data_IF_076030057939
#
_entry.id   IF_076030057939
#
_cell.length_a   1.000
_cell.length_b   1.000
_cell.length_c   1.000
_cell.angle_alpha   90.00
_cell.angle_beta   90.00
_cell.angle_gamma   90.00
#
_symmetry.space_group_name_H-M   'P 1'
#
loop_
_entity.id
_entity.type
_entity.pdbx_description
1 polymer ?
#
# COMPACT_ATOMS: atom_id res chain seq x y z
N UNK A 1 -46.26 26.93 -39.84
CA UNK A 1 -45.68 27.99 -39.09
C UNK A 1 -45.52 28.62 -37.88
N UNK A 2 -43.99 28.74 -37.09
CA UNK A 2 -44.05 29.23 -35.65
C UNK A 2 -44.73 28.64 -34.58
N UNK A 3 -44.19 27.73 -33.12
CA UNK A 3 -43.04 28.90 -32.80
C UNK A 3 -42.57 28.00 -32.03
N UNK A 4 -41.00 28.36 -32.06
CA UNK A 4 -40.08 28.92 -31.33
C UNK A 4 -39.72 28.57 -29.44
N UNK A 5 -38.99 27.89 -29.43
CA UNK A 5 -38.02 28.19 -28.78
C UNK A 5 -38.52 28.26 -26.81
N UNK A 6 -38.04 27.37 -26.49
CA UNK A 6 -37.34 27.31 -24.79
C UNK A 6 -36.33 25.76 -25.03
N UNK A 7 -35.61 26.04 -23.57
CA UNK A 7 -34.62 25.36 -22.77
C UNK A 7 -33.43 25.28 -23.28
N UNK A 8 -32.57 25.92 -23.79
CA UNK A 8 -30.99 26.45 -23.10
C UNK A 8 -31.18 26.32 -21.55
N UNK A 9 -30.11 25.95 -20.93
CA UNK A 9 -29.27 25.49 -20.32
C UNK A 9 -29.86 24.49 -18.97
N UNK A 10 -28.34 23.68 -19.29
CA UNK A 10 -27.86 23.13 -18.53
C UNK A 10 -26.70 22.91 -18.21
N UNK A 11 -25.32 23.50 -18.39
CA UNK A 11 -23.75 23.53 -18.15
C UNK A 11 -23.74 23.49 -16.87
N UNK A 12 -24.07 22.38 -15.85
CA UNK A 12 -23.19 22.56 -14.83
C UNK A 12 -22.08 21.84 -15.09
N UNK A 13 -21.07 22.61 -15.07
CA UNK A 13 -19.42 22.57 -14.85
C UNK A 13 -19.37 21.82 -13.62
N UNK A 14 -18.97 20.90 -13.59
CA UNK A 14 -18.08 20.54 -12.12
C UNK A 14 -16.95 21.10 -12.16
N UNK A 15 -16.59 21.84 -11.11
CA UNK A 15 -15.04 22.28 -10.92
C UNK A 15 -14.98 22.06 -9.03
N UNK A 16 -14.06 20.98 -9.23
CA UNK A 16 -13.68 20.46 -8.02
C UNK A 16 -12.05 22.11 -7.52
N UNK A 17 -12.84 22.01 -6.14
CA UNK A 17 -11.61 22.77 -5.57
C UNK A 17 -10.32 21.97 -5.34
N UNK A 18 -9.47 23.03 -6.14
CA UNK A 18 -7.85 22.39 -5.66
C UNK A 18 -7.45 22.60 -4.30
N UNK A 19 -6.92 21.49 -3.56
CA UNK A 19 -6.52 21.91 -2.32
C UNK A 19 -5.00 22.05 -2.64
N UNK A 20 -4.58 23.46 -2.13
CA UNK A 20 -3.40 23.78 -2.38
C UNK A 20 -2.53 22.87 -1.18
N UNK A 21 -1.58 21.91 -1.53
CA UNK A 21 -0.60 20.87 -1.20
C UNK A 21 0.69 21.74 0.12
N UNK A 22 0.12 22.30 1.36
CA UNK A 22 0.89 22.97 2.08
C UNK A 22 1.99 21.56 3.04
N UNK A 23 3.12 21.81 1.34
CA UNK A 23 4.47 21.22 2.07
C UNK A 23 5.04 22.26 2.48
N UNK A 24 4.94 22.41 3.61
CA UNK A 24 5.64 23.27 5.02
C UNK A 24 5.25 22.60 6.23
N UNK A 25 6.51 21.98 6.63
CA UNK A 25 6.75 21.45 7.78
C UNK A 25 7.77 22.27 8.44
N UNK A 26 7.01 23.45 9.06
CA UNK A 26 8.28 24.22 9.72
C UNK A 26 9.17 23.21 10.61
N UNK A 27 10.40 23.23 10.28
CA UNK A 27 11.18 22.60 11.69
C UNK A 27 11.30 23.96 12.83
N UNK A 28 10.46 23.95 14.16
CA UNK A 28 11.05 24.55 15.28
C UNK A 28 11.81 24.49 15.59
N UNK A 29 12.55 25.09 15.69
CA UNK A 29 13.84 25.50 16.32
C UNK A 29 13.48 26.22 17.70
N UNK A 30 13.36 25.46 18.89
CA UNK A 30 12.99 25.99 20.17
C UNK A 30 14.25 26.39 20.73
N UNK A 31 14.65 27.14 20.59
CA UNK A 31 15.97 27.57 21.89
C UNK A 31 15.46 27.51 23.22
N UNK A 32 16.03 27.10 24.50
CA UNK A 32 15.92 26.82 25.39
C UNK A 32 16.84 27.23 26.19
N UNK A 33 17.02 28.25 26.38
CA UNK A 33 17.88 28.99 27.62
C UNK A 33 17.87 28.33 28.69
N UNK A 34 19.32 27.44 29.30
CA UNK A 34 19.59 27.25 30.85
C UNK A 34 20.78 27.84 30.72
N UNK A 35 20.95 29.01 31.85
CA UNK A 35 22.50 28.80 32.63
C UNK A 35 22.65 27.99 33.62
N UNK A 36 23.62 27.82 33.61
CA UNK A 36 24.04 27.42 35.42
C UNK A 36 26.11 28.08 35.24
N UNK A 37 25.53 28.79 36.51
CA UNK A 37 27.15 29.25 36.74
C UNK A 37 27.96 28.10 37.59
N UNK A 38 29.43 28.62 37.81
CA UNK A 38 30.16 28.27 38.59
C UNK A 38 31.41 27.47 38.06
N UNK A 39 32.74 27.80 38.65
CA UNK A 39 33.68 27.29 37.65
C UNK A 39 34.55 26.69 38.40
N UNK A 40 35.66 26.08 37.69
CA UNK A 40 36.91 25.42 38.14
C UNK A 40 38.22 25.60 36.88
N UNK A 41 39.35 26.06 37.90
CA UNK A 41 40.30 26.12 37.25
C UNK A 41 40.94 24.82 36.25
N UNK A 42 41.54 25.67 35.00
CA UNK A 42 43.04 25.04 34.45
C UNK A 42 43.20 23.67 35.26
N UNK A 43 43.53 22.79 33.53
CA UNK A 43 44.77 22.29 33.04
C UNK A 43 44.61 21.28 31.96
N UNK A 44 45.96 21.56 30.99
CA UNK A 44 45.40 21.07 29.95
C UNK A 44 45.44 19.38 29.56
N UNK A 45 45.62 19.20 28.48
CA UNK A 45 46.27 17.84 27.51
C UNK A 45 45.45 17.50 26.39
N UNK A 46 45.98 18.08 25.41
CA UNK A 46 45.26 17.27 24.17
C UNK A 46 46.44 16.23 24.04
N UNK A 47 45.50 15.24 23.34
CA UNK A 47 46.10 13.91 22.67
C UNK A 47 44.86 13.68 22.08
N UNK A 48 45.09 13.80 20.65
CA UNK A 48 44.81 12.87 19.67
C UNK A 48 43.14 12.64 19.53
N UNK A 49 43.05 13.77 18.11
CA UNK A 49 41.53 13.85 17.37
C UNK A 49 41.06 12.61 16.29
N UNK A 50 40.82 11.39 17.10
CA UNK A 50 39.82 10.20 16.41
C UNK A 50 38.29 10.68 16.70
N UNK A 51 37.76 11.14 15.42
CA UNK A 51 36.35 11.37 16.02
C UNK A 51 35.10 10.39 16.45
N UNK A 52 35.73 10.19 17.72
CA UNK A 52 34.72 9.23 18.44
C UNK A 52 33.33 9.68 18.54
N UNK A 53 32.18 9.55 17.63
CA UNK A 53 30.65 9.85 18.16
C UNK A 53 30.64 9.89 19.29
N UNK A 54 29.83 10.77 19.82
CA UNK A 54 29.52 11.02 21.56
C UNK A 54 29.13 9.64 21.96
N UNK A 55 29.53 8.70 23.01
CA UNK A 55 28.45 8.01 23.29
C UNK A 55 27.00 7.90 23.47
N UNK A 56 26.69 9.49 23.76
CA UNK A 56 25.13 9.40 23.65
C UNK A 56 24.24 9.56 22.95
N UNK A 57 25.30 9.46 21.61
CA UNK A 57 24.49 9.68 20.06
C UNK A 57 24.80 8.19 19.33
N UNK A 58 25.62 7.45 20.12
CA UNK A 58 25.49 6.05 19.83
C UNK A 58 24.65 5.01 20.28
N UNK A 59 23.80 5.94 21.28
CA UNK A 59 23.07 5.14 21.91
C UNK A 59 21.51 5.38 21.66
N UNK A 60 20.90 6.71 21.01
CA UNK A 60 20.06 6.87 20.32
C UNK A 60 19.71 6.44 19.59
N UNK A 61 20.67 5.92 18.33
CA UNK A 61 20.69 4.98 17.03
C UNK A 61 20.54 4.06 16.65
N UNK A 62 20.53 3.08 18.66
CA UNK A 62 20.45 2.00 19.02
C UNK A 62 19.31 1.78 19.61
N UNK A 63 17.85 2.42 19.06
CA UNK A 63 16.80 1.96 18.84
C UNK A 63 16.83 0.63 18.89
N UNK A 64 16.19 -0.34 19.71
CA UNK A 64 16.01 -1.79 20.06
C UNK A 64 15.63 -2.96 18.34
N UNK A 65 17.04 -3.07 17.91
CA UNK A 65 16.86 -3.84 16.55
C UNK A 65 15.89 -5.07 17.23
N UNK A 66 14.77 -4.60 17.51
CA UNK A 66 13.46 -5.91 17.55
C UNK A 66 13.38 -5.82 15.86
N UNK A 67 14.10 -7.20 15.51
CA UNK A 67 13.75 -7.47 14.17
C UNK A 67 12.08 -7.39 14.30
N UNK A 68 11.57 -6.67 13.03
CA UNK A 68 10.15 -6.56 12.98
C UNK A 68 9.67 -7.62 13.13
N UNK A 69 8.88 -7.80 14.38
CA UNK A 69 8.24 -8.99 15.02
C UNK A 69 6.63 -9.32 14.32
N UNK A 70 6.56 -7.98 13.57
CA UNK A 70 4.89 -7.73 12.91
C UNK A 70 4.69 -8.65 12.05
N UNK A 71 4.03 -10.07 12.63
CA UNK A 71 3.09 -11.10 11.44
C UNK A 71 2.28 -10.27 10.75
N UNK A 72 2.52 -9.00 10.62
CA UNK A 72 1.62 -8.01 9.59
C UNK A 72 1.94 -8.34 8.23
N UNK A 73 3.07 -8.78 7.80
CA UNK A 73 3.42 -9.39 6.30
C UNK A 73 2.67 -10.27 6.05
N UNK A 74 2.44 -11.66 7.36
CA UNK A 74 2.20 -12.96 6.90
C UNK A 74 0.41 -12.57 7.54
N UNK A 75 -0.17 -10.96 7.59
CA UNK A 75 -1.42 -10.90 7.96
C UNK A 75 -2.90 -11.73 6.88
N UNK A 76 -3.96 -12.52 7.21
CA UNK A 76 -4.11 -13.05 5.82
C UNK A 76 -3.94 -14.27 4.98
N UNK A 77 -2.18 -14.69 5.74
CA UNK A 77 -1.34 -15.48 4.65
C UNK A 77 -0.90 -16.63 5.40
N UNK A 78 -1.19 -16.54 7.28
CA UNK A 78 -0.84 -17.38 8.14
C UNK A 78 -2.55 -18.39 8.48
N UNK A 79 -2.07 -19.61 8.70
CA UNK A 79 -3.25 -20.66 9.36
C UNK A 79 -2.07 -21.05 10.81
N UNK A 80 -3.41 -20.73 11.57
CA UNK A 80 -3.74 -21.03 13.33
C UNK A 80 -3.07 -22.82 13.28
N UNK A 81 -2.46 -23.03 14.55
CA UNK A 81 -2.55 -24.52 14.83
C UNK A 81 -3.51 -25.23 14.43
N UNK A 82 -3.63 -26.41 13.90
CA UNK A 82 -5.00 -27.25 12.98
C UNK A 82 -4.40 -28.37 13.82
N UNK A 83 -5.35 -29.78 13.91
CA UNK A 83 -5.19 -30.87 14.46
C UNK A 83 -4.81 -31.68 13.58
N UNK A 84 -4.82 -31.22 12.34
CA UNK A 84 -5.02 -32.45 11.00
C UNK A 84 -4.51 -31.36 10.05
N UNK A 85 -3.28 -31.57 9.74
CA UNK A 85 -2.36 -30.70 8.80
C UNK A 85 -2.98 -30.54 7.48
N UNK A 86 -3.42 -31.83 6.84
CA UNK A 86 -4.12 -31.95 6.12
C UNK A 86 -4.73 -30.98 5.34
N UNK A 87 -5.95 -30.86 6.36
CA UNK A 87 -7.02 -30.16 5.75
C UNK A 87 -6.56 -28.52 6.04
N UNK A 88 -5.59 -28.38 6.99
CA UNK A 88 -4.50 -26.95 7.15
C UNK A 88 -3.80 -26.45 5.85
N UNK A 89 -3.26 -27.46 5.20
CA UNK A 89 -2.55 -27.00 3.96
C UNK A 89 -3.57 -26.76 3.06
N UNK A 90 -4.52 -27.48 2.83
CA UNK A 90 -5.53 -27.21 1.70
C UNK A 90 -6.30 -25.33 2.20
N UNK A 91 -6.87 -25.03 3.61
CA UNK A 91 -7.17 -24.26 3.86
C UNK A 91 -6.06 -22.93 3.37
N UNK A 92 -5.07 -23.33 3.84
CA UNK A 92 -3.69 -22.21 3.07
C UNK A 92 -3.78 -21.82 1.33
N UNK A 93 -3.84 -23.26 1.16
CA UNK A 93 -3.81 -23.41 -0.54
C UNK A 93 -4.63 -22.02 -0.70
N UNK A 94 -5.94 -22.32 -0.76
CA UNK A 94 -7.00 -21.68 -0.81
C UNK A 94 -7.08 -20.57 -0.53
N UNK A 95 -6.70 -19.70 0.56
CA UNK A 95 -6.25 -18.43 1.27
C UNK A 95 -5.17 -17.67 0.31
N UNK A 96 -3.99 -18.51 -0.05
CA UNK A 96 -2.99 -18.28 -0.86
C UNK A 96 -3.49 -17.74 -2.43
N UNK A 97 -4.15 -18.55 -3.02
CA UNK A 97 -4.93 -18.36 -4.27
C UNK A 97 -6.27 -17.35 -4.47
N UNK A 98 -6.88 -17.29 -3.51
CA UNK A 98 -7.78 -15.72 -3.26
C UNK A 98 -7.11 -14.78 -3.21
N UNK A 99 -5.88 -14.51 -2.26
CA UNK A 99 -5.20 -13.33 -2.34
C UNK A 99 -4.21 -13.50 -3.49
N UNK A 100 -4.09 -14.17 -4.80
CA UNK A 100 -3.02 -14.05 -5.67
C UNK A 100 -1.84 -14.14 -5.27
N UNK A 101 -1.08 -14.67 -4.64
CA UNK A 101 0.00 -14.07 -3.86
C UNK A 101 1.13 -15.00 -5.07
N UNK A 102 0.84 -16.13 -5.41
CA UNK A 102 1.81 -17.13 -6.21
C UNK A 102 1.77 -16.29 -7.75
N UNK A 103 0.65 -15.48 -7.93
CA UNK A 103 0.52 -14.85 -9.35
C UNK A 103 1.22 -13.42 -9.00
N UNK A 104 1.05 -12.58 -8.20
CA UNK A 104 1.98 -11.81 -7.64
C UNK A 104 3.52 -12.05 -7.94
N UNK A 105 4.26 -13.09 -7.56
CA UNK A 105 5.49 -13.42 -6.92
C UNK A 105 5.95 -13.37 -8.39
N UNK A 106 4.77 -14.03 -9.57
CA UNK A 106 5.34 -14.86 -10.60
C UNK A 106 5.20 -13.13 -11.95
N UNK A 107 4.48 -12.01 -11.45
CA UNK A 107 4.69 -11.40 -12.43
C UNK A 107 5.65 -10.41 -11.53
N UNK A 108 6.32 -10.31 -10.18
CA UNK A 108 7.09 -9.31 -9.59
C UNK A 108 8.76 -10.13 -10.12
N UNK A 109 8.78 -11.28 -10.33
CA UNK A 109 10.12 -11.69 -10.17
C UNK A 109 10.76 -10.98 -11.45
N UNK A 110 10.40 -10.23 -12.73
CA UNK A 110 11.15 -9.63 -13.58
C UNK A 110 10.27 -7.94 -13.74
N UNK A 111 11.38 -6.97 -13.88
CA UNK A 111 10.79 -5.69 -14.00
C UNK A 111 9.93 -5.69 -15.22
N UNK A 112 8.66 -5.24 -15.49
CA UNK A 112 7.74 -5.20 -16.60
C UNK A 112 7.24 -3.32 -16.50
N UNK A 113 7.80 -3.29 -17.82
CA UNK A 113 7.33 -2.08 -18.60
C UNK A 113 5.98 -1.14 -17.84
N UNK A 114 5.94 0.11 -17.07
CA UNK A 114 4.63 0.57 -16.90
C UNK A 114 3.66 0.42 -18.39
N UNK A 115 3.82 0.38 -18.97
CA UNK A 115 2.81 0.88 -20.39
C UNK A 115 2.50 -0.61 -20.87
N UNK A 116 3.66 -1.54 -20.75
CA UNK A 116 3.13 -3.52 -21.11
C UNK A 116 2.08 -3.93 -19.83
N UNK A 117 2.53 -3.72 -18.31
CA UNK A 117 1.71 -4.26 -17.16
C UNK A 117 0.05 -3.17 -17.49
N UNK A 118 -0.10 -2.28 -17.78
CA UNK A 118 -1.18 -1.57 -17.82
C UNK A 118 -1.78 -2.02 -19.36
N UNK A 119 -1.18 -2.65 -20.14
CA UNK A 119 -1.90 -3.37 -21.35
C UNK A 119 -2.20 -4.74 -20.84
N UNK A 120 -1.49 -5.67 -20.53
CA UNK A 120 -1.73 -6.91 -19.81
C UNK A 120 -2.69 -6.38 -18.97
N UNK A 121 -2.73 -5.72 -17.98
CA UNK A 121 -4.08 -5.61 -17.05
C UNK A 121 -5.38 -5.51 -17.65
N UNK A 122 -5.35 -4.78 -18.65
CA UNK A 122 -6.32 -4.80 -19.71
C UNK A 122 -6.95 -5.49 -19.92
N UNK A 123 -6.21 -6.28 -20.73
CA UNK A 123 -6.79 -7.43 -21.74
C UNK A 123 -6.89 -8.81 -20.58
N UNK A 124 -5.91 -8.69 -18.93
CA UNK A 124 -6.76 -9.87 -18.64
C UNK A 124 -8.19 -9.47 -17.72
N UNK A 125 -8.61 -7.90 -17.36
CA UNK A 125 -10.16 -7.74 -17.06
C UNK A 125 -10.56 -7.92 -18.26
N UNK A 126 -10.72 -7.45 -18.94
CA UNK A 126 -11.47 -7.53 -20.38
C UNK A 126 -11.91 -9.24 -20.67
N UNK A 127 -10.45 -9.98 -20.54
CA UNK A 127 -11.16 -12.11 -21.00
C UNK A 127 -12.06 -12.06 -19.50
N UNK A 128 -11.46 -11.50 -18.54
CA UNK A 128 -12.65 -11.76 -16.92
C UNK A 128 -14.13 -11.54 -17.49
N UNK A 129 -14.08 -10.03 -17.97
CA UNK A 129 -15.75 -9.86 -17.93
C UNK A 129 -16.32 -10.27 -18.87
N UNK A 130 -15.68 -11.00 -20.18
CA UNK A 130 -16.04 -11.93 -21.22
C UNK A 130 -16.76 -13.28 -20.54
N UNK A 131 -15.70 -14.06 -19.96
CA UNK A 131 -16.31 -15.17 -19.39
C UNK A 131 -17.09 -15.00 -18.68
N UNK A 132 -17.12 -14.34 -17.66
CA UNK A 132 -18.54 -13.51 -16.80
C UNK A 132 -19.77 -13.14 -17.41
N UNK A 133 -19.37 -12.11 -18.62
CA UNK A 133 -20.67 -12.19 -19.37
C UNK A 133 -21.18 -13.42 -20.06
N UNK A 134 -20.40 -14.29 -20.83
CA UNK A 134 -21.30 -15.52 -21.37
C UNK A 134 -21.67 -16.22 -20.20
N UNK A 135 -20.78 -16.78 -18.91
CA UNK A 135 -20.95 -17.32 -17.77
C UNK A 135 -22.70 -17.45 -17.62
N UNK A 136 -23.01 -16.06 -17.57
CA UNK A 136 -24.24 -15.61 -17.34
C UNK A 136 -25.43 -15.92 -18.59
N UNK A 137 -24.73 -15.74 -19.73
CA UNK A 137 -25.70 -16.10 -20.68
C UNK A 137 -25.82 -17.17 -21.03
N UNK A 138 -24.84 -18.18 -20.90
CA UNK A 138 -25.17 -19.52 -20.88
C UNK A 138 -26.24 -20.37 -20.01
N UNK A 139 -26.04 -19.72 -18.40
CA UNK A 139 -26.71 -19.99 -17.18
C UNK A 139 -28.03 -19.45 -17.80
N UNK A 140 -28.49 -18.55 -18.30
CA UNK A 140 -29.85 -17.93 -18.40
C UNK A 140 -30.17 -19.53 -19.55
N UNK A 141 -29.76 -19.83 -20.29
CA UNK A 141 -29.96 -20.77 -21.25
C UNK A 141 -30.32 -21.78 -20.82
N UNK A 142 -29.55 -22.15 -19.91
CA UNK A 142 -29.55 -23.50 -19.55
C UNK A 142 -31.04 -23.36 -18.71
N UNK A 143 -31.40 -22.63 -18.01
CA UNK A 143 -32.87 -22.32 -17.05
C UNK A 143 -33.79 -22.09 -17.92
N UNK A 144 -33.59 -21.62 -18.87
CA UNK A 144 -34.80 -21.60 -20.07
C UNK A 144 -35.25 -22.67 -20.68
N UNK A 145 -34.36 -23.50 -20.92
CA UNK A 145 -34.57 -24.77 -21.43
C UNK A 145 -35.10 -26.07 -20.28
N UNK A 146 -34.28 -25.82 -19.12
CA UNK A 146 -35.09 -26.29 -17.55
C UNK A 146 -36.36 -25.86 -17.73
N UNK A 147 -36.86 -25.28 -17.85
CA UNK A 147 -38.17 -24.62 -17.94
C UNK A 147 -39.21 -24.79 -19.17
N UNK A 148 -38.57 -25.52 -20.44
CA UNK A 148 -39.41 -25.91 -21.18
C UNK A 148 -39.48 -25.19 -22.99
N UNK A 149 -38.66 -23.75 -22.25
CA UNK A 149 -39.00 -22.98 -23.66
C UNK A 149 -37.94 -23.12 -24.70
#
# INVERSE_FOLDING_TARGET
>A
MALRTALSSLSHRFTAPAAPMQWMRQISTTQGIRQLDSGASAAGKEEASTPAMPHLLAQELRGPNELSTSLDAYSGRSIGSVSNPHTAYRRLNSILTQNNVRKELRANRYYEKPNVARRRKNIERNRKLFGAMIGKKVALIMQMKQRGM
#
